data_IF_059680271497
#
_entry.id   IF_059680271497
#
_cell.length_a   1.000
_cell.length_b   1.000
_cell.length_c   1.000
_cell.angle_alpha   90.00
_cell.angle_beta   90.00
_cell.angle_gamma   90.00
#
_symmetry.space_group_name_H-M   'P 1'
#
loop_
_entity.id
_entity.type
_entity.pdbx_description
1 polymer ?
#
# COMPACT_ATOMS: atom_id res chain seq x y z
N UNK A 1 40.02 14.75 -31.73
CA UNK A 1 40.58 14.18 -30.30
C UNK A 1 39.84 14.79 -28.99
N UNK A 2 40.03 16.22 -28.31
CA UNK A 2 39.10 16.72 -27.69
C UNK A 2 37.35 16.37 -27.46
N UNK A 3 36.86 16.64 -28.33
CA UNK A 3 35.76 16.05 -28.69
C UNK A 3 35.06 15.03 -28.76
N UNK A 4 36.18 13.74 -28.82
CA UNK A 4 35.72 12.32 -28.74
C UNK A 4 35.60 12.02 -27.41
N UNK A 5 36.80 12.54 -26.45
CA UNK A 5 36.69 12.28 -24.94
C UNK A 5 35.34 12.95 -24.42
N UNK A 6 35.22 14.02 -24.91
CA UNK A 6 33.83 14.71 -24.37
C UNK A 6 32.46 13.64 -24.76
N UNK A 7 32.22 13.35 -25.72
CA UNK A 7 31.42 12.11 -26.02
C UNK A 7 31.27 10.92 -25.11
N UNK A 8 32.86 10.59 -24.90
CA UNK A 8 32.55 9.03 -24.04
C UNK A 8 32.61 9.49 -22.81
N UNK A 9 32.56 10.60 -22.08
CA UNK A 9 32.55 11.04 -20.85
C UNK A 9 31.03 11.67 -20.73
N UNK A 10 29.69 12.28 -21.38
CA UNK A 10 28.42 12.07 -21.74
C UNK A 10 27.93 10.87 -21.95
N UNK A 11 28.13 10.09 -22.62
CA UNK A 11 28.16 8.34 -22.73
C UNK A 11 27.99 7.48 -21.65
N UNK A 12 29.58 7.78 -20.49
CA UNK A 12 29.18 6.75 -19.72
C UNK A 12 28.65 7.87 -18.45
N UNK A 13 28.30 9.28 -18.33
CA UNK A 13 26.96 9.26 -17.37
C UNK A 13 25.86 8.96 -17.49
N UNK A 14 25.28 8.68 -19.21
CA UNK A 14 23.94 7.94 -18.72
C UNK A 14 23.53 6.46 -18.80
N UNK A 15 24.88 5.51 -18.49
CA UNK A 15 24.50 4.37 -17.77
C UNK A 15 24.72 4.53 -16.35
N UNK A 16 24.89 5.13 -15.69
CA UNK A 16 25.05 5.23 -14.26
C UNK A 16 23.44 5.44 -13.60
N UNK A 17 22.34 5.94 -14.52
CA UNK A 17 20.95 6.17 -13.83
C UNK A 17 20.07 4.85 -14.18
N UNK A 18 20.13 3.52 -14.50
CA UNK A 18 19.55 2.89 -14.28
C UNK A 18 19.35 2.32 -13.00
N UNK A 19 18.17 2.97 -12.17
CA UNK A 19 17.80 2.59 -11.15
C UNK A 19 16.59 1.50 -11.41
N UNK A 20 16.93 0.07 -10.90
CA UNK A 20 16.48 -1.35 -10.92
C UNK A 20 15.30 -1.22 -10.08
N UNK A 21 14.34 -0.90 -11.19
CA UNK A 21 12.79 -0.25 -10.97
C UNK A 21 12.28 -2.32 -10.61
N UNK A 22 12.43 -2.12 -9.01
CA UNK A 22 11.89 -3.43 -8.34
C UNK A 22 10.72 -3.62 -8.17
N UNK A 23 10.08 -4.74 -8.63
CA UNK A 23 8.66 -4.59 -9.04
C UNK A 23 8.01 -4.81 -7.15
N UNK A 24 7.51 -3.65 -6.79
CA UNK A 24 6.56 -3.22 -5.66
C UNK A 24 6.21 -4.84 -5.05
N UNK A 25 6.76 -5.37 -4.32
CA UNK A 25 6.31 -6.66 -3.64
C UNK A 25 4.75 -6.55 -3.13
N UNK A 26 3.83 -7.84 -3.03
CA UNK A 26 2.91 -7.99 -3.04
C UNK A 26 2.40 -7.77 -1.86
N UNK A 27 1.00 -7.84 -1.70
CA UNK A 27 0.27 -6.32 -0.45
C UNK A 27 0.05 -7.22 0.85
N UNK A 28 0.84 -8.27 0.63
CA UNK A 28 0.68 -9.30 2.08
C UNK A 28 2.10 -8.71 2.60
N UNK A 29 3.18 -8.53 1.56
CA UNK A 29 4.55 -8.35 1.54
C UNK A 29 4.93 -6.97 2.21
N UNK A 30 4.03 -5.77 1.69
CA UNK A 30 3.77 -4.34 1.93
C UNK A 30 3.58 -4.41 3.25
N UNK A 31 2.35 -4.92 3.77
CA UNK A 31 1.55 -4.90 5.06
C UNK A 31 2.59 -5.12 6.11
N UNK A 32 3.71 -6.32 5.66
CA UNK A 32 4.72 -7.05 6.85
C UNK A 32 5.59 -6.23 6.87
N UNK A 33 5.63 -5.47 5.61
CA UNK A 33 6.91 -4.21 5.58
C UNK A 33 6.61 -2.89 6.41
N UNK A 34 5.23 -2.87 6.45
CA UNK A 34 4.80 -1.43 6.90
C UNK A 34 3.79 -1.65 8.42
N UNK A 35 3.76 -2.46 8.70
CA UNK A 35 2.76 -3.23 10.12
C UNK A 35 1.05 -2.57 9.80
N UNK A 36 1.02 -1.83 8.96
CA UNK A 36 -0.23 -1.44 8.76
C UNK A 36 -0.94 -2.24 7.49
N UNK A 37 -2.35 -2.32 8.25
CA UNK A 37 -3.66 -2.76 7.38
C UNK A 37 -4.53 -1.42 7.06
N UNK A 38 -4.82 -1.00 5.75
CA UNK A 38 -5.43 -0.05 5.32
C UNK A 38 -6.76 -0.88 4.56
N UNK A 39 -8.03 -0.39 4.86
CA UNK A 39 -8.78 -0.46 3.83
C UNK A 39 -9.99 0.52 3.50
N UNK A 40 -9.98 0.71 2.11
CA UNK A 40 -11.12 1.62 1.56
C UNK A 40 -11.81 1.16 1.41
N UNK A 41 -13.12 2.29 1.97
CA UNK A 41 -14.89 2.03 1.68
C UNK A 41 -15.39 3.06 1.74
N UNK A 42 -16.41 2.96 0.94
CA UNK A 42 -17.39 3.75 0.51
C UNK A 42 -18.22 4.66 1.89
N UNK A 43 -18.49 5.51 1.89
CA UNK A 43 -19.47 5.69 2.87
C UNK A 43 -21.01 5.87 2.99
N UNK A 44 -21.50 5.70 1.85
CA UNK A 44 -22.89 5.51 1.58
C UNK A 44 -23.14 4.18 1.14
N UNK A 45 -22.63 3.41 1.33
CA UNK A 45 -22.80 1.88 0.41
C UNK A 45 -24.01 0.90 1.59
N UNK A 46 -24.73 1.46 1.99
CA UNK A 46 -25.44 0.59 3.03
C UNK A 46 -25.55 -1.21 2.25
N UNK A 47 -25.91 -2.21 2.71
CA UNK A 47 -25.53 -2.39 3.97
C UNK A 47 -24.10 -3.01 4.34
N UNK A 48 -22.91 -2.63 3.20
CA UNK A 48 -21.87 -3.00 3.34
C UNK A 48 -20.48 -2.23 3.83
N UNK A 49 -20.61 -0.53 3.68
CA UNK A 49 -19.74 0.02 4.21
C UNK A 49 -20.43 1.61 4.21
N UNK A 50 -20.73 2.19 5.02
CA UNK A 50 -21.05 3.08 5.63
C UNK A 50 -21.20 3.89 6.70
N UNK A 51 -21.48 5.02 7.17
CA UNK A 51 -20.96 5.53 8.35
C UNK A 51 -22.34 5.70 9.00
N UNK A 52 -22.56 5.27 10.50
CA UNK A 52 -22.94 5.08 11.47
C UNK A 52 -23.81 6.40 11.70
N UNK A 53 -24.90 6.60 12.36
CA UNK A 53 -25.22 7.93 13.22
C UNK A 53 -24.04 8.44 14.27
N UNK A 54 -23.07 7.52 14.88
CA UNK A 54 -22.56 7.92 15.69
C UNK A 54 -20.98 7.86 15.26
N UNK A 55 -21.00 8.21 13.72
CA UNK A 55 -19.77 8.48 12.78
C UNK A 55 -18.76 7.60 12.79
N UNK A 56 -18.99 6.54 12.54
CA UNK A 56 -18.43 5.20 12.97
C UNK A 56 -18.59 4.32 11.14
N UNK A 57 -17.14 3.96 10.96
CA UNK A 57 -17.56 2.88 9.84
C UNK A 57 -18.16 1.54 10.21
N UNK A 58 -19.43 0.83 9.33
CA UNK A 58 -19.45 -0.19 9.77
C UNK A 58 -20.63 -1.10 8.30
N UNK A 59 -21.03 -2.01 8.73
CA UNK A 59 -21.23 -2.47 7.28
C UNK A 59 -20.43 -3.77 7.48
N UNK A 60 -21.28 -4.65 6.22
CA UNK A 60 -20.84 -6.51 6.24
C UNK A 60 -19.43 -5.94 5.86
N UNK A 61 -18.85 -5.15 4.47
CA UNK A 61 -17.02 -5.59 4.55
C UNK A 61 -16.45 -4.62 5.62
N UNK A 62 -17.25 -4.10 6.18
CA UNK A 62 -16.27 -3.76 6.99
C UNK A 62 -15.93 -4.66 8.48
N UNK A 63 -16.66 -5.25 8.64
CA UNK A 63 -16.89 -6.66 9.53
C UNK A 63 -15.47 -7.84 9.13
N UNK A 64 -15.81 -7.81 7.34
CA UNK A 64 -14.93 -8.52 6.72
C UNK A 64 -13.41 -8.00 7.08
N UNK A 65 -13.63 -7.36 6.77
CA UNK A 65 -12.08 -6.52 7.22
C UNK A 65 -11.50 -5.95 8.20
N UNK A 66 -12.43 -6.44 9.54
CA UNK A 66 -11.88 -6.70 10.67
C UNK A 66 -11.37 -8.37 11.17
N UNK A 67 -12.09 -8.85 10.52
CA UNK A 67 -11.86 -10.59 10.27
C UNK A 67 -10.16 -10.95 9.63
N UNK A 68 -10.14 -9.98 8.72
CA UNK A 68 -8.99 -10.01 7.82
C UNK A 68 -7.82 -9.50 8.40
N UNK A 69 -7.91 -8.52 9.53
CA UNK A 69 -7.31 -7.93 10.17
C UNK A 69 -6.70 -8.82 11.31
N UNK A 70 -7.32 -9.75 12.30
CA UNK A 70 -7.28 -10.58 13.16
C UNK A 70 -6.13 -11.85 11.84
N UNK A 71 -6.34 -12.34 11.15
CA UNK A 71 -6.48 -13.41 10.35
C UNK A 71 -5.08 -13.07 9.97
N UNK A 72 -4.43 -11.83 9.56
CA UNK A 72 -3.38 -11.05 9.20
C UNK A 72 -2.40 -11.26 10.14
N UNK A 73 -3.07 -10.66 11.59
CA UNK A 73 -2.07 -10.63 12.51
C UNK A 73 -1.48 -11.67 13.44
N UNK A 74 -2.41 -13.07 12.98
CA UNK A 74 -2.04 -14.22 13.31
C UNK A 74 -0.94 -14.92 12.18
N UNK A 75 -0.97 -14.59 10.63
CA UNK A 75 -0.26 -15.12 9.92
C UNK A 75 0.72 -14.42 10.12
N UNK A 76 1.07 -13.34 10.31
CA UNK A 76 2.48 -12.36 10.52
C UNK A 76 3.01 -12.68 11.55
N UNK A 77 2.38 -12.98 12.92
CA UNK A 77 2.97 -13.35 14.09
C UNK A 77 3.17 -11.70 15.21
N UNK A 78 2.42 -10.66 14.46
CA UNK A 78 2.39 -9.43 14.91
C UNK A 78 1.05 -8.91 14.56
N UNK A 79 0.98 -7.71 15.90
CA UNK A 79 0.12 -6.66 15.55
C UNK A 79 0.33 -5.30 14.86
N UNK A 80 -0.68 -5.63 13.75
CA UNK A 80 -0.98 -4.63 12.60
C UNK A 80 -1.98 -3.54 12.61
N UNK A 81 -1.77 -2.13 12.63
CA UNK A 81 -2.68 -1.22 12.97
C UNK A 81 -3.43 -0.87 11.48
N UNK A 82 -4.68 -1.33 12.10
CA UNK A 82 -5.80 -1.38 11.45
C UNK A 82 -6.50 0.06 10.81
N UNK A 83 -6.75 0.54 10.06
CA UNK A 83 -7.29 1.88 9.58
C UNK A 83 -7.96 1.54 8.14
N UNK A 84 -9.42 2.09 8.47
CA UNK A 84 -10.24 2.38 7.63
C UNK A 84 -10.34 3.61 6.93
N UNK A 85 -10.39 4.07 5.97
CA UNK A 85 -10.44 5.09 4.91
C UNK A 85 -11.40 5.10 4.21
N UNK A 86 -12.48 6.61 4.11
CA UNK A 86 -13.23 6.89 3.30
C UNK A 86 -12.88 7.20 1.96
N UNK A 87 -13.33 6.43 0.97
CA UNK A 87 -13.06 6.93 -1.22
C UNK A 87 -14.25 7.17 -1.47
N UNK A 88 -14.04 8.19 -1.62
CA UNK A 88 -15.07 9.20 -2.70
C UNK A 88 -15.34 8.21 -3.95
#
# INVERSE_FOLDING_TARGET
MKKIYLGLLTGFLALGFAVPVFAQGGTLEKIAKSGEFTVGTRDGAIPFGFISKDNEHIGFSVDMAKEFHKALEKKLGKSLKFTIKTTN
#
